data_IF_575002652566
#
_entry.id   IF_575002652566
#
_cell.length_a   1.000
_cell.length_b   1.000
_cell.length_c   1.000
_cell.angle_alpha   90.00
_cell.angle_beta   90.00
_cell.angle_gamma   90.00
#
_symmetry.space_group_name_H-M   'P 1'
#
loop_
_entity.id
_entity.type
_entity.pdbx_description
1 polymer ?
#
# COMPACT_ATOMS: atom_id res chain seq x y z
N UNK A 1 36.48 -7.79 -43.98
CA UNK A 1 35.88 -7.53 -43.08
C UNK A 1 36.54 -9.08 -41.75
N UNK A 2 36.68 -8.82 -40.92
CA UNK A 2 37.46 -9.99 -40.29
C UNK A 2 35.69 -10.99 -39.33
N UNK A 3 35.89 -11.90 -40.33
CA UNK A 3 34.39 -12.92 -40.15
C UNK A 3 34.26 -13.08 -38.63
N UNK A 4 35.95 -13.24 -37.88
CA UNK A 4 35.48 -13.40 -36.67
C UNK A 4 34.81 -12.22 -36.07
N UNK A 5 35.29 -11.16 -36.24
CA UNK A 5 34.82 -9.89 -35.62
C UNK A 5 33.07 -9.47 -35.70
N UNK A 6 32.32 -9.99 -37.15
CA UNK A 6 31.14 -10.12 -37.37
C UNK A 6 30.51 -11.24 -36.63
N UNK A 7 31.18 -12.73 -36.15
CA UNK A 7 30.90 -13.32 -35.31
C UNK A 7 30.32 -12.74 -34.07
N UNK A 8 31.20 -12.46 -33.43
CA UNK A 8 31.23 -12.07 -32.01
C UNK A 8 30.20 -10.92 -32.19
N UNK A 9 30.54 -9.86 -33.01
CA UNK A 9 29.39 -8.68 -32.75
C UNK A 9 28.10 -9.00 -32.90
N UNK A 10 27.26 -10.50 -34.02
CA UNK A 10 26.39 -11.10 -34.07
C UNK A 10 25.57 -11.67 -32.82
N UNK A 11 26.44 -12.43 -32.15
CA UNK A 11 26.68 -12.79 -30.55
C UNK A 11 26.52 -12.04 -29.55
N UNK A 12 27.22 -10.78 -29.08
CA UNK A 12 27.02 -9.73 -28.51
C UNK A 12 25.79 -9.11 -28.46
N UNK A 13 24.99 -8.86 -29.83
CA UNK A 13 23.73 -8.59 -29.94
C UNK A 13 22.51 -9.66 -29.94
N UNK A 14 22.64 -10.53 -30.43
CA UNK A 14 21.78 -11.88 -29.55
C UNK A 14 21.91 -11.81 -28.14
N UNK A 15 22.61 -11.66 -27.69
CA UNK A 15 23.01 -12.12 -26.25
C UNK A 15 21.86 -11.29 -25.62
N UNK A 16 22.62 -9.83 -26.33
CA UNK A 16 21.40 -8.74 -25.85
C UNK A 16 19.89 -8.24 -25.64
N UNK A 17 19.57 -9.17 -27.07
CA UNK A 17 18.62 -9.24 -27.56
C UNK A 17 17.14 -10.67 -27.48
N UNK A 18 18.13 -11.22 -26.50
CA UNK A 18 17.54 -12.66 -25.56
C UNK A 18 16.73 -11.61 -24.19
N UNK A 19 15.64 -11.99 -23.92
CA UNK A 19 15.00 -12.15 -22.51
C UNK A 19 16.43 -12.67 -21.98
N UNK A 20 17.02 -11.80 -20.72
CA UNK A 20 17.56 -12.52 -20.12
C UNK A 20 16.77 -13.70 -19.06
N UNK A 21 17.01 -15.08 -19.78
CA UNK A 21 16.52 -16.20 -18.44
C UNK A 21 16.70 -15.83 -17.18
N UNK A 22 15.40 -15.31 -16.50
CA UNK A 22 15.91 -14.89 -15.16
C UNK A 22 16.21 -16.62 -14.47
N UNK A 23 17.55 -16.32 -13.51
CA UNK A 23 17.63 -17.07 -13.14
C UNK A 23 16.67 -18.04 -11.94
N UNK A 24 16.23 -18.98 -11.96
CA UNK A 24 15.66 -19.68 -11.09
C UNK A 24 16.41 -18.93 -9.71
N UNK A 25 14.69 -18.80 -8.94
CA UNK A 25 15.40 -18.09 -7.57
C UNK A 25 16.28 -19.60 -6.84
N UNK A 26 16.86 -19.00 -5.98
CA UNK A 26 17.74 -20.28 -5.33
C UNK A 26 16.68 -20.68 -4.23
N UNK A 27 16.64 -21.81 -3.62
CA UNK A 27 15.77 -21.89 -2.47
C UNK A 27 15.10 -21.31 -1.89
N UNK A 28 16.03 -20.22 -1.56
CA UNK A 28 15.06 -19.18 -0.27
C UNK A 28 15.10 -17.61 -1.03
N UNK A 29 15.13 -17.62 -1.93
CA UNK A 29 14.31 -16.21 -2.75
C UNK A 29 13.20 -16.21 -3.46
N UNK A 30 12.84 -14.93 -2.59
CA UNK A 30 11.33 -14.55 -2.56
C UNK A 30 11.28 -13.46 -4.19
N UNK A 31 10.43 -13.61 -4.92
CA UNK A 31 10.02 -12.64 -5.95
C UNK A 31 9.42 -11.24 -5.43
N UNK A 32 9.92 -10.01 -5.49
CA UNK A 32 9.36 -8.95 -5.15
C UNK A 32 8.32 -8.13 -6.17
N UNK A 33 7.50 -8.06 -5.70
CA UNK A 33 6.75 -6.98 -6.47
C UNK A 33 6.01 -5.94 -6.04
N UNK A 34 6.16 -4.89 -6.77
CA UNK A 34 6.09 -3.71 -5.91
C UNK A 34 4.50 -3.15 -7.03
N UNK A 35 3.99 -2.86 -5.09
CA UNK A 35 2.55 -2.44 -5.92
C UNK A 35 1.94 -0.89 -6.01
N UNK A 36 2.07 0.06 -7.15
CA UNK A 36 1.40 0.83 -7.14
C UNK A 36 -0.12 1.02 -6.80
N UNK A 37 0.02 2.61 -6.38
CA UNK A 37 -1.63 2.90 -5.93
C UNK A 37 -2.73 2.14 -6.74
N UNK A 38 -3.29 1.61 -5.97
CA UNK A 38 -4.43 0.89 -7.29
C UNK A 38 -5.67 0.88 -6.31
N UNK A 39 -6.99 0.51 -6.78
CA UNK A 39 -8.23 0.94 -6.12
C UNK A 39 -8.92 -1.22 -6.09
N UNK A 40 -9.49 -1.19 -5.16
CA UNK A 40 -10.17 -2.40 -5.28
C UNK A 40 -11.43 -2.28 -5.43
N UNK A 41 -12.80 -2.56 -5.99
CA UNK A 41 -13.91 -1.71 -5.68
C UNK A 41 -14.64 -3.45 -5.78
N UNK A 42 -16.24 -2.74 -5.05
CA UNK A 42 -17.35 -3.94 -4.67
C UNK A 42 -18.25 -3.04 -5.92
N UNK A 43 -18.75 -4.42 -6.58
CA UNK A 43 -19.58 -4.58 -7.71
C UNK A 43 -20.42 -3.28 -7.95
N UNK A 44 -21.17 -2.85 -7.03
CA UNK A 44 -22.12 -1.35 -6.85
C UNK A 44 -20.92 -0.55 -7.22
N UNK A 45 -19.95 -0.18 -6.46
CA UNK A 45 -19.11 0.68 -6.81
C UNK A 45 -18.80 0.68 -8.36
N UNK A 46 -18.63 -0.44 -9.03
CA UNK A 46 -18.21 -0.18 -10.35
C UNK A 46 -19.63 0.52 -11.02
N UNK A 47 -20.92 -0.04 -10.89
CA UNK A 47 -21.99 0.45 -11.76
C UNK A 47 -21.85 1.92 -11.18
N UNK A 48 -21.77 2.85 -10.44
CA UNK A 48 -21.94 3.14 -9.56
C UNK A 48 -20.59 4.94 -10.26
N UNK A 49 -19.46 4.26 -10.74
CA UNK A 49 -18.27 4.93 -11.18
C UNK A 49 -18.39 4.84 -12.29
N UNK A 50 -18.88 3.75 -13.21
CA UNK A 50 -18.37 3.25 -14.73
C UNK A 50 -20.00 3.02 -15.68
N UNK A 51 -21.13 3.13 -14.72
CA UNK A 51 -22.42 3.09 -15.64
C UNK A 51 -23.03 1.75 -14.77
N UNK A 52 -24.64 1.78 -14.63
CA UNK A 52 -25.40 0.53 -14.70
C UNK A 52 -25.13 -0.54 -15.61
N UNK A 53 -24.47 -1.60 -14.72
CA UNK A 53 -24.32 -3.14 -15.42
C UNK A 53 -22.75 -3.55 -15.85
N UNK A 54 -22.03 -2.48 -15.21
CA UNK A 54 -20.41 -2.49 -15.60
C UNK A 54 -19.87 -3.02 -15.37
N UNK A 55 -18.87 -3.78 -16.13
CA UNK A 55 -17.94 -4.82 -15.82
C UNK A 55 -16.78 -4.34 -15.90
N UNK A 56 -15.62 -4.71 -14.93
CA UNK A 56 -13.80 -4.62 -15.16
C UNK A 56 -13.38 -5.41 -16.42
N UNK A 57 -12.80 -4.49 -17.16
CA UNK A 57 -12.71 -4.59 -18.18
C UNK A 57 -10.75 -5.35 -18.11
N UNK A 58 -10.61 -6.88 -18.69
CA UNK A 58 -9.13 -7.52 -18.15
C UNK A 58 -8.19 -6.17 -19.56
N UNK A 59 -7.17 -5.59 -18.37
CA UNK A 59 -6.09 -4.75 -19.37
C UNK A 59 -4.55 -6.20 -19.17
N UNK A 60 -4.39 -6.55 -17.68
CA UNK A 60 -3.08 -7.46 -18.13
C UNK A 60 -3.48 -8.32 -16.69
N UNK A 61 -2.97 -9.55 -16.61
CA UNK A 61 -3.33 -10.39 -15.64
C UNK A 61 -1.93 -10.14 -14.65
N UNK A 62 -2.12 -10.55 -13.77
CA UNK A 62 -1.15 -10.38 -12.55
C UNK A 62 -0.81 -11.64 -11.85
N UNK A 63 0.86 -11.44 -11.20
CA UNK A 63 1.09 -12.93 -10.73
C UNK A 63 0.09 -13.56 -9.77
N UNK A 64 -0.50 -13.00 -8.86
CA UNK A 64 -1.71 -13.61 -8.12
C UNK A 64 -2.78 -13.97 -9.15
N UNK A 65 -2.95 -15.54 -9.15
CA UNK A 65 -3.86 -16.55 -9.82
C UNK A 65 -5.19 -15.46 -9.82
N UNK A 66 -6.30 -15.17 -10.87
CA UNK A 66 -7.37 -14.67 -11.19
C UNK A 66 -7.06 -13.04 -10.56
N UNK A 67 -6.32 -12.49 -10.56
CA UNK A 67 -5.63 -11.04 -9.88
C UNK A 67 -5.71 -10.63 -11.74
N UNK A 68 -6.22 -9.27 -12.07
CA UNK A 68 -5.86 -8.79 -13.00
C UNK A 68 -5.74 -6.91 -12.83
N UNK A 69 -5.01 -5.99 -13.21
CA UNK A 69 -5.27 -4.90 -13.59
C UNK A 69 -6.29 -4.65 -14.55
N UNK A 70 -7.35 -3.74 -14.33
CA UNK A 70 -8.10 -3.61 -15.20
C UNK A 70 -7.92 -2.08 -16.45
N UNK A 71 -8.61 -2.01 -17.42
CA UNK A 71 -8.59 -0.56 -18.18
C UNK A 71 -8.73 0.29 -17.66
N UNK A 72 -9.73 0.18 -16.66
CA UNK A 72 -10.41 1.07 -16.04
C UNK A 72 -9.21 1.87 -14.67
N UNK A 73 -9.51 3.51 -15.09
CA UNK A 73 -9.03 3.84 -13.77
C UNK A 73 -10.13 4.93 -12.92
N UNK A 74 -9.55 5.44 -11.75
CA UNK A 74 -10.13 6.53 -10.99
C UNK A 74 -9.69 7.93 -10.49
N UNK A 75 -10.22 8.75 -10.45
CA UNK A 75 -9.32 9.65 -9.95
C UNK A 75 -9.61 9.57 -8.67
N UNK A 76 -8.64 9.30 -7.62
CA UNK A 76 -8.47 9.83 -5.65
C UNK A 76 -8.68 11.07 -5.61
N UNK A 77 -9.65 11.51 -5.07
CA UNK A 77 -10.01 12.84 -4.17
C UNK A 77 -9.47 13.16 -2.96
N UNK A 78 -8.44 13.98 -2.03
CA UNK A 78 -8.62 14.47 -0.74
C UNK A 78 -8.74 15.36 -0.29
N UNK A 79 -8.70 15.92 0.73
CA UNK A 79 -8.69 17.75 1.04
C UNK A 79 -7.79 18.38 0.24
N UNK A 80 -6.70 17.97 0.77
CA UNK A 80 -5.91 18.80 -0.57
C UNK A 80 -5.17 18.94 -2.00
N UNK A 81 -5.50 17.62 -2.13
CA UNK A 81 -5.58 17.19 -3.45
C UNK A 81 -5.86 15.98 -4.45
N UNK A 82 -5.77 15.85 -5.70
CA UNK A 82 -6.30 14.64 -6.53
C UNK A 82 -5.20 13.71 -7.17
N UNK A 83 -5.16 13.03 -7.18
CA UNK A 83 -4.52 11.75 -8.00
C UNK A 83 -5.40 11.36 -8.99
N UNK A 84 -4.67 11.40 -10.63
CA UNK A 84 -5.71 10.95 -11.53
C UNK A 84 -4.95 9.45 -11.42
N UNK A 85 -5.86 9.24 -12.61
CA UNK A 85 -5.32 7.77 -13.28
C UNK A 85 -4.89 6.33 -12.02
N UNK A 86 -5.81 6.02 -11.42
CA UNK A 86 -5.39 5.34 -10.31
C UNK A 86 -6.07 3.89 -10.90
N UNK A 87 -5.39 3.09 -10.97
CA UNK A 87 -5.85 1.55 -11.26
C UNK A 87 -6.43 0.72 -10.84
N UNK A 88 -7.92 0.63 -11.38
CA UNK A 88 -8.89 -0.67 -10.16
C UNK A 88 -7.68 -1.42 -11.01
N UNK A 89 -8.06 -2.82 -10.09
CA UNK A 89 -7.54 -4.10 -9.94
C UNK A 89 -9.13 -5.11 -9.77
N UNK A 90 -9.28 -6.32 -10.62
CA UNK A 90 -10.14 -7.06 -10.55
C UNK A 90 -9.56 -8.10 -10.31
N UNK A 91 -11.09 -8.95 -10.06
CA UNK A 91 -12.26 -9.18 -9.69
C UNK A 91 -12.61 -8.09 -9.25
N UNK A 92 -14.13 -7.85 -9.31
CA UNK A 92 -14.61 -6.52 -8.11
C UNK A 92 -14.85 -7.92 -6.68
N UNK A 93 -14.96 -7.09 -5.91
CA UNK A 93 -14.66 -7.71 -4.37
C UNK A 93 -16.02 -7.25 -3.43
N UNK A 94 -15.71 -7.99 -2.57
CA UNK A 94 -17.09 -7.81 -1.68
C UNK A 94 -16.79 -6.50 -0.94
N UNK A 95 -16.15 -5.74 -0.56
CA UNK A 95 -16.26 -4.07 0.00
C UNK A 95 -14.84 -3.40 -1.51
N UNK A 96 -14.93 -2.15 -1.30
CA UNK A 96 -14.02 -1.40 -1.98
C UNK A 96 -13.12 -0.75 -0.82
N UNK A 97 -11.55 -0.83 -1.52
CA UNK A 97 -10.37 -0.49 -0.90
C UNK A 97 -9.36 0.03 -1.84
N UNK A 98 -9.03 0.83 -0.90
CA UNK A 98 -7.78 1.70 -1.97
C UNK A 98 -6.28 1.67 -1.22
N UNK A 99 -5.44 1.41 -1.85
CA UNK A 99 -4.42 1.07 -1.52
C UNK A 99 -3.16 2.39 -1.67
N UNK A 100 -2.78 3.06 -0.95
CA UNK A 100 -1.82 4.39 -2.06
C UNK A 100 -0.42 3.86 -0.90
N UNK A 101 0.48 4.81 -1.37
CA UNK A 101 1.55 5.23 -0.15
C UNK A 101 1.41 6.18 0.30
N UNK A 102 2.38 6.18 1.71
CA UNK A 102 2.31 7.09 2.47
C UNK A 102 2.56 8.50 1.84
N UNK A 103 3.50 8.59 0.76
CA UNK A 103 3.53 10.10 0.17
C UNK A 103 2.18 10.21 -0.53
N UNK A 104 1.71 9.34 -1.29
CA UNK A 104 0.12 10.21 -1.48
C UNK A 104 -0.53 9.88 -0.65
N UNK A 105 -0.15 9.94 0.32
CA UNK A 105 -1.48 10.01 1.64
C UNK A 105 -0.80 11.70 1.78
N UNK A 106 -0.28 12.15 2.07
CA UNK A 106 0.49 13.53 2.32
C UNK A 106 -0.27 14.39 1.13
N UNK A 107 -0.06 13.82 -0.43
CA UNK A 107 -0.57 14.65 -1.52
C UNK A 107 -2.44 14.88 -1.40
N UNK A 108 -2.82 13.73 -0.90
CA UNK A 108 -4.26 13.71 -0.72
C UNK A 108 -4.65 14.52 0.63
N UNK A 109 -4.04 15.14 1.86
CA UNK A 109 -4.11 15.55 2.80
C UNK A 109 -5.29 14.27 3.37
N UNK A 110 -4.80 13.09 3.55
CA UNK A 110 -5.49 12.29 4.17
C UNK A 110 -4.67 11.37 4.70
N UNK A 111 -5.02 10.46 6.29
CA UNK A 111 -4.10 10.04 7.30
C UNK A 111 -4.67 8.27 7.02
N UNK A 112 -4.23 7.63 6.23
CA UNK A 112 -5.15 6.03 6.50
C UNK A 112 -3.90 5.39 7.40
N UNK A 113 -4.11 4.62 7.83
CA UNK A 113 -4.06 3.49 8.83
C UNK A 113 -2.88 2.55 7.77
N UNK A 114 -1.71 1.93 8.37
CA UNK A 114 -1.06 1.07 7.53
C UNK A 114 -1.35 -0.33 7.98
N UNK A 115 -1.95 -1.29 7.27
CA UNK A 115 -2.75 -2.52 7.34
C UNK A 115 -2.83 -3.44 6.16
N UNK A 116 -3.22 -4.84 6.78
CA UNK A 116 -3.56 -5.55 5.63
C UNK A 116 -4.86 -5.33 4.92
N UNK A 117 -4.48 -5.83 3.68
CA UNK A 117 -5.85 -5.89 2.59
C UNK A 117 -6.67 -6.77 3.13
N UNK A 118 -8.15 -6.12 3.83
CA UNK A 118 -9.26 -6.37 4.34
C UNK A 118 -9.96 -5.68 5.62
N UNK A 119 -8.27 -5.23 6.20
CA UNK A 119 -8.77 -4.07 7.77
C UNK A 119 -9.89 -2.99 7.05
N UNK A 120 -10.29 -2.69 6.57
CA UNK A 120 -10.97 -1.38 6.57
C UNK A 120 -11.06 -0.53 7.01
N UNK A 121 -11.99 -1.33 8.36
CA UNK A 121 -12.94 -0.64 9.45
C UNK A 121 -12.03 0.19 9.72
N UNK A 122 -12.89 1.95 10.14
CA UNK A 122 -12.11 2.96 10.24
C UNK A 122 -10.67 3.32 9.85
N UNK A 123 -10.53 3.14 8.53
CA UNK A 123 -9.88 3.51 7.96
C UNK A 123 -10.19 4.95 6.89
N UNK A 124 -9.00 5.89 6.25
CA UNK A 124 -8.99 6.76 5.67
C UNK A 124 -10.66 7.20 4.80
N UNK A 125 -10.87 8.32 4.66
CA UNK A 125 -12.09 8.32 3.90
C UNK A 125 -11.52 9.18 1.95
N UNK A 126 -12.17 9.00 1.30
CA UNK A 126 -11.79 9.89 0.32
C UNK A 126 -12.85 9.87 -0.83
N UNK A 127 -13.14 10.47 -1.86
CA UNK A 127 -14.02 10.86 -3.29
C UNK A 127 -13.14 10.07 -4.11
N UNK A 128 -13.96 9.10 -4.67
CA UNK A 128 -13.98 9.04 -6.13
C UNK A 128 -14.57 9.26 -7.22
N UNK A 129 -14.04 9.51 -8.35
CA UNK A 129 -14.73 9.99 -9.42
C UNK A 129 -14.11 9.04 -10.32
N UNK A 130 -15.24 8.74 -11.41
CA UNK A 130 -15.05 7.57 -12.49
C UNK A 130 -16.05 8.70 -13.18
N UNK A 131 -15.99 7.92 -14.83
CA UNK A 131 -16.30 8.63 -16.09
C UNK A 131 -18.50 9.07 -15.96
N UNK A 132 -19.12 8.53 -15.40
CA UNK A 132 -19.99 8.19 -15.24
C UNK A 132 -20.60 8.92 -13.88
N UNK A 133 -20.11 8.77 -13.02
CA UNK A 133 -20.29 9.40 -11.43
C UNK A 133 -19.32 9.56 -10.14
N UNK A 134 -19.52 9.87 -9.31
CA UNK A 134 -18.83 9.96 -8.19
C UNK A 134 -19.57 9.35 -6.98
N UNK A 135 -18.49 8.61 -6.03
CA UNK A 135 -18.77 8.11 -4.78
C UNK A 135 -17.68 9.01 -3.82
N UNK A 136 -18.30 9.24 -2.51
CA UNK A 136 -17.90 9.45 -1.02
C UNK A 136 -18.16 8.02 -0.63
N UNK A 137 -16.67 7.51 -0.54
CA UNK A 137 -15.78 6.46 0.66
C UNK A 137 -15.78 6.73 2.04
N UNK A 138 -16.64 6.66 2.87
CA UNK A 138 -16.67 7.10 4.04
C UNK A 138 -14.97 6.33 4.82
N UNK A 139 -15.00 5.00 4.86
CA UNK A 139 -13.85 4.45 5.22
C UNK A 139 -13.28 3.25 3.83
N UNK A 140 -12.04 3.09 3.74
CA UNK A 140 -11.41 2.51 2.26
C UNK A 140 -9.91 2.46 2.24
N UNK A 141 -9.51 3.52 2.61
CA UNK A 141 -8.02 4.13 2.18
C UNK A 141 -7.28 3.73 3.43
N UNK A 142 -6.04 2.20 2.86
CA UNK A 142 -5.31 2.22 3.62
C UNK A 142 -4.01 2.39 2.64
N UNK A 143 -2.71 1.92 3.87
CA UNK A 143 -1.24 1.96 3.08
C UNK A 143 -1.16 0.74 3.49
N UNK A 144 -1.01 -0.06 2.02
CA UNK A 144 -0.23 -1.44 2.06
C UNK A 144 0.62 -1.95 3.27
N UNK A 145 0.30 -3.00 4.12
CA UNK A 145 1.55 -3.43 4.91
C UNK A 145 2.30 -4.42 3.78
N UNK A 146 3.81 -4.42 4.17
CA UNK A 146 4.29 -5.77 3.38
C UNK A 146 4.02 -6.82 4.01
N UNK A 147 3.69 -7.72 2.31
CA UNK A 147 3.44 -9.54 2.99
C UNK A 147 4.10 -9.87 2.39
N UNK A 148 3.99 -10.97 1.97
CA UNK A 148 4.24 -12.17 1.25
C UNK A 148 2.97 -13.30 1.56
N UNK A 149 2.91 -13.63 -0.16
CA UNK A 149 1.82 -14.13 -0.86
C UNK A 149 2.84 -15.89 -0.71
N UNK A 150 2.26 -17.27 -0.89
CA UNK A 150 2.93 -18.46 -0.94
C UNK A 150 1.57 -18.87 -0.63
N UNK A 151 2.14 -20.41 -1.30
CA UNK A 151 1.15 -21.54 -1.10
C UNK A 151 1.73 -22.85 -0.26
N UNK A 152 0.97 -23.26 0.50
CA UNK A 152 1.55 -24.05 1.53
C UNK A 152 2.43 -25.20 1.30
N UNK A 153 3.03 -25.76 -0.10
CA UNK A 153 4.30 -26.32 -0.05
C UNK A 153 5.27 -25.13 -0.35
N UNK A 154 5.39 -24.27 -0.68
CA UNK A 154 6.40 -23.15 -0.39
C UNK A 154 6.55 -22.93 1.06
N UNK A 155 5.50 -22.15 2.17
CA UNK A 155 5.78 -22.19 3.33
C UNK A 155 6.24 -23.60 4.34
N UNK A 156 6.06 -24.79 3.72
CA UNK A 156 6.90 -25.88 4.21
C UNK A 156 8.08 -25.68 3.84
N UNK A 157 8.81 -25.44 2.64
CA UNK A 157 10.34 -25.29 1.78
C UNK A 157 10.98 -24.55 3.04
N UNK A 158 10.22 -22.93 2.84
CA UNK A 158 10.86 -21.91 3.32
C UNK A 158 10.48 -22.25 5.39
N UNK A 159 10.19 -23.29 5.58
CA UNK A 159 10.06 -23.55 6.74
C UNK A 159 9.50 -22.08 7.95
N UNK A 160 7.58 -21.80 7.23
CA UNK A 160 7.32 -20.22 7.97
C UNK A 160 5.35 -20.84 7.95
N UNK A 161 5.00 -20.27 8.96
CA UNK A 161 3.45 -20.67 8.76
C UNK A 161 2.68 -19.20 8.27
N UNK A 162 1.67 -20.03 8.05
CA UNK A 162 0.15 -18.41 7.72
C UNK A 162 0.07 -17.77 9.25
N UNK A 163 0.15 -15.80 8.86
CA UNK A 163 -0.16 -15.20 10.10
C UNK A 163 1.65 -15.21 10.81
N UNK A 164 2.72 -15.28 10.76
CA UNK A 164 3.65 -15.37 10.64
C UNK A 164 4.61 -14.12 10.76
N UNK A 165 5.11 -13.55 10.97
CA UNK A 165 5.73 -12.28 10.90
C UNK A 165 7.35 -12.73 10.45
N UNK A 166 7.97 -12.09 9.75
CA UNK A 166 9.34 -12.88 9.08
C UNK A 166 10.14 -11.35 8.86
N UNK A 167 11.48 -11.47 8.64
CA UNK A 167 12.48 -10.15 8.07
C UNK A 167 13.46 -10.60 6.90
N UNK A 168 12.81 -9.82 5.80
CA UNK A 168 13.55 -9.87 4.71
C UNK A 168 14.53 -8.49 4.07
N UNK A 169 15.64 -9.79 4.17
CA UNK A 169 16.55 -8.96 3.30
C UNK A 169 16.75 -8.85 1.67
N UNK A 170 16.75 -7.65 1.20
CA UNK A 170 17.12 -6.99 -0.17
C UNK A 170 18.39 -6.43 -0.30
N UNK A 171 19.53 -7.35 -1.11
CA UNK A 171 21.19 -7.07 -1.07
C UNK A 171 21.20 -5.93 -2.53
N UNK A 172 20.50 -5.06 -2.95
CA UNK A 172 20.76 -4.65 -3.86
C UNK A 172 21.29 -3.28 -3.83
N UNK A 173 20.97 -2.28 -4.49
CA UNK A 173 21.86 -0.63 -4.84
C UNK A 173 21.79 -0.57 -3.13
N UNK A 174 21.04 -0.56 -2.46
CA UNK A 174 20.57 -0.12 -1.13
C UNK A 174 20.37 -1.00 -0.56
N UNK A 175 20.69 -1.73 0.45
CA UNK A 175 20.63 -3.06 1.04
C UNK A 175 19.71 -2.55 1.91
N UNK A 176 18.44 -3.27 2.06
CA UNK A 176 17.73 -2.57 3.24
C UNK A 176 17.29 -4.29 3.66
N UNK A 177 16.20 -4.37 4.98
CA UNK A 177 15.61 -5.55 5.58
C UNK A 177 14.68 -4.77 5.66
N UNK A 178 13.72 -5.66 5.56
CA UNK A 178 11.79 -5.17 5.82
C UNK A 178 11.90 -6.09 7.06
N UNK A 179 11.47 -5.88 8.27
CA UNK A 179 10.94 -6.24 9.29
C UNK A 179 9.74 -6.06 9.32
N UNK A 180 8.89 -7.22 10.08
CA UNK A 180 7.83 -7.42 10.17
C UNK A 180 6.78 -7.41 9.00
N UNK A 181 7.55 -8.13 8.25
CA UNK A 181 6.37 -8.76 6.74
C UNK A 181 5.82 -10.10 7.23
N UNK A 182 4.58 -9.92 7.02
CA UNK A 182 3.43 -10.71 7.42
C UNK A 182 3.48 -12.16 6.38
N UNK A 183 3.32 -13.03 6.55
CA UNK A 183 3.19 -14.42 5.86
C UNK A 183 1.90 -14.73 5.65
N UNK A 184 0.86 -14.78 4.46
CA UNK A 184 -0.15 -15.08 3.83
C UNK A 184 0.07 -16.54 3.11
N UNK A 185 -0.79 -17.62 3.71
CA UNK A 185 -0.52 -18.93 3.17
C UNK A 185 -2.03 -19.39 2.84
N UNK A 186 -2.32 -19.67 1.01
CA UNK A 186 -3.19 -20.06 0.68
C UNK A 186 -3.08 -20.63 -0.48
N UNK A 187 -3.70 -21.63 -0.88
CA UNK A 187 -3.81 -22.92 -2.51
C UNK A 187 -3.59 -22.31 -3.19
N UNK A 188 -4.14 -21.03 -3.78
CA UNK A 188 -4.29 -20.26 -4.92
C UNK A 188 -3.09 -19.44 -5.08
N UNK A 189 -2.48 -18.84 -3.96
CA UNK A 189 -0.89 -17.98 -4.00
C UNK A 189 -0.32 -18.43 -4.80
N UNK A 190 0.69 -17.20 -5.26
CA UNK A 190 1.66 -17.66 -5.84
C UNK A 190 2.88 -17.07 -5.49
N UNK A 191 4.19 -17.51 -4.86
CA UNK A 191 5.27 -16.85 -3.97
C UNK A 191 5.57 -15.52 -4.39
N UNK A 192 5.29 -14.47 -3.83
CA UNK A 192 5.63 -13.42 -4.12
C UNK A 192 5.69 -12.33 -2.82
N UNK A 193 6.75 -11.27 -2.45
CA UNK A 193 6.49 -10.59 -1.65
C UNK A 193 5.76 -9.13 -2.37
N UNK A 194 5.27 -8.24 -1.63
CA UNK A 194 3.95 -7.43 -1.43
C UNK A 194 4.83 -5.91 -0.95
N UNK A 195 5.11 -5.14 -1.84
CA UNK A 195 5.60 -3.87 -0.70
C UNK A 195 5.23 -2.73 -1.68
N UNK A 196 5.03 -1.34 -1.27
CA UNK A 196 4.50 0.26 -2.21
C UNK A 196 5.46 0.31 -2.45
N UNK A 197 5.46 1.51 -3.33
CA UNK A 197 6.12 2.29 -4.08
C UNK A 197 7.55 3.11 -2.87
N UNK A 198 6.87 3.30 -2.00
CA UNK A 198 7.96 4.04 -1.12
C UNK A 198 8.41 3.14 -0.26
N UNK A 199 8.45 1.52 0.28
CA UNK A 199 9.50 0.61 0.19
C UNK A 199 10.34 0.56 -0.62
N UNK A 200 9.78 0.59 -1.98
CA UNK A 200 10.87 0.33 -3.09
C UNK A 200 11.75 1.16 -3.25
N UNK A 201 11.14 2.39 -3.23
CA UNK A 201 11.96 3.55 -3.75
C UNK A 201 13.10 3.39 -2.20
N UNK A 202 12.54 3.19 -1.42
CA UNK A 202 13.73 3.32 -0.03
C UNK A 202 14.78 2.62 -0.56
N UNK A 203 15.09 1.32 -0.71
CA UNK A 203 15.65 0.05 -1.26
C UNK A 203 16.35 0.41 -2.41
N UNK A 204 16.13 1.30 -3.71
CA UNK A 204 16.32 1.53 -4.98
C UNK A 204 15.74 0.24 -5.47
N UNK A 205 14.58 -0.51 -5.14
CA UNK A 205 14.39 -2.06 -5.57
C UNK A 205 13.07 -1.80 -6.88
N UNK A 206 13.91 -2.49 -7.68
CA UNK A 206 13.23 -3.12 -8.81
C UNK A 206 11.74 -3.83 -8.85
N UNK A 207 10.98 -4.04 -10.07
CA UNK A 207 9.94 -5.64 -9.87
C UNK A 207 10.70 -6.68 -10.34
N UNK A 208 10.34 -7.75 -9.48
CA UNK A 208 11.00 -9.11 -10.09
C UNK A 208 12.67 -9.06 -9.41
N UNK A 209 12.62 -8.90 -8.54
CA UNK A 209 13.93 -8.26 -7.93
C UNK A 209 13.54 -9.35 -6.57
N UNK A 210 14.75 -9.71 -6.21
CA UNK A 210 14.37 -11.02 -4.90
C UNK A 210 15.10 -10.67 -3.77
N UNK A 211 14.08 -11.03 -2.61
CA UNK A 211 14.43 -10.67 -0.99
C UNK A 211 15.13 -12.58 -0.51
N UNK A 212 15.29 -12.05 0.46
CA UNK A 212 15.89 -13.47 1.50
C UNK A 212 15.00 -13.38 3.16
N UNK A 213 14.47 -14.54 3.20
CA UNK A 213 14.07 -14.41 4.33
C UNK A 213 15.20 -14.72 5.31
N UNK A 214 15.42 -13.79 6.79
CA UNK A 214 16.66 -14.15 7.45
C UNK A 214 15.87 -14.37 8.88
N UNK A 215 16.20 -16.22 8.89
CA UNK A 215 15.80 -16.56 10.42
C UNK A 215 17.02 -16.95 11.42
N UNK A 216 16.95 -15.92 12.28
CA UNK A 216 17.35 -15.26 13.26
C UNK A 216 17.54 -14.13 14.41
N UNK A 217 17.00 -13.41 13.78
CA UNK A 217 16.52 -12.28 15.20
C UNK A 217 14.68 -11.85 15.35
N UNK A 218 14.49 -11.59 16.81
CA UNK A 218 13.17 -11.44 17.16
C UNK A 218 12.77 -11.15 16.03
N UNK A 219 11.33 -11.32 16.45
CA UNK A 219 10.16 -10.54 15.56
C UNK A 219 10.10 -9.32 16.32
N UNK A 220 10.20 -8.03 15.74
CA UNK A 220 9.32 -6.88 16.59
C UNK A 220 8.02 -7.25 17.07
N UNK A 221 8.03 -6.39 18.02
CA UNK A 221 6.34 -6.19 18.47
C UNK A 221 5.48 -5.72 16.88
N UNK A 222 4.43 -7.06 16.91
CA UNK A 222 3.49 -6.87 15.64
C UNK A 222 2.86 -5.59 15.39
N UNK A 223 3.05 -4.82 13.97
CA UNK A 223 2.64 -3.76 13.85
C UNK A 223 1.03 -3.21 14.46
N UNK A 224 0.20 -4.27 14.33
CA UNK A 224 -0.46 -3.92 15.24
C UNK A 224 -0.49 -3.13 17.01
N UNK A 225 0.16 -3.53 17.37
CA UNK A 225 0.81 -2.67 18.98
C UNK A 225 1.45 -1.42 18.34
N UNK A 226 1.80 -0.70 17.42
CA UNK A 226 1.90 0.69 16.99
C UNK A 226 0.35 1.26 16.96
N UNK A 227 0.39 1.66 18.68
CA UNK A 227 -0.52 2.75 19.28
C UNK A 227 0.30 4.31 18.20
N UNK A 228 -1.02 4.97 17.15
CA UNK A 228 -0.09 6.10 16.54
C UNK A 228 0.14 6.28 17.96
N UNK A 229 1.21 7.21 17.77
CA UNK A 229 1.82 8.51 18.92
C UNK A 229 0.63 9.19 18.88
N UNK A 230 0.08 9.42 19.99
CA UNK A 230 -1.16 10.29 20.22
C UNK A 230 -1.18 11.82 19.75
N UNK A 231 -2.22 12.00 19.35
CA UNK A 231 -2.06 13.20 18.10
C UNK A 231 -2.01 14.37 18.95
N UNK A 232 -0.45 15.25 19.10
CA UNK A 232 0.05 16.33 19.57
C UNK A 232 0.15 17.31 19.07
N UNK A 233 -0.69 18.44 19.31
CA UNK A 233 -0.69 19.97 19.30
C UNK A 233 0.13 20.65 20.31
N UNK A 234 1.63 21.13 19.92
CA UNK A 234 2.07 21.48 20.94
C UNK A 234 2.36 23.30 21.21
N UNK A 235 1.41 23.44 20.54
CA UNK A 235 1.06 25.24 20.73
C UNK A 235 0.16 25.72 21.34
N UNK A 236 0.38 26.79 22.01
CA UNK A 236 -1.18 27.40 23.13
C UNK A 236 -2.48 27.72 21.95
N UNK A 237 -2.57 28.09 20.93
CA UNK A 237 -3.13 28.84 20.10
C UNK A 237 -3.74 27.71 19.01
N UNK A 238 -4.64 27.26 19.31
CA UNK A 238 -5.25 26.38 18.31
C UNK A 238 -6.17 26.28 17.30
N UNK A 239 -5.99 26.80 15.79
CA UNK A 239 -6.80 27.04 14.84
C UNK A 239 -8.10 26.04 14.43
N UNK A 240 -8.75 26.50 13.46
CA UNK A 240 -9.60 25.23 12.73
C UNK A 240 -8.23 24.43 11.63
N UNK A 241 -7.41 25.06 10.86
CA UNK A 241 -6.34 24.30 10.12
C UNK A 241 -5.65 23.20 10.85
N UNK A 242 -5.19 23.78 12.48
CA UNK A 242 -4.70 22.95 13.22
C UNK A 242 -5.73 21.46 13.44
N UNK A 243 -6.80 21.00 13.36
CA UNK A 243 -7.71 20.60 13.79
C UNK A 243 -8.57 19.97 12.32
N UNK A 244 -8.42 20.81 11.74
CA UNK A 244 -9.21 20.12 10.63
C UNK A 244 -9.14 18.61 9.76
N UNK A 245 -8.01 17.93 10.16
CA UNK A 245 -7.27 16.46 9.76
C UNK A 245 -8.04 15.80 10.56
N UNK A 246 -8.22 15.60 11.90
CA UNK A 246 -8.07 14.63 12.66
C UNK A 246 -9.70 14.32 13.02
N UNK A 247 -10.39 13.74 12.12
CA UNK A 247 -11.84 13.45 12.16
C UNK A 247 -12.51 12.22 13.00
N UNK A 248 -12.77 12.23 14.49
CA UNK A 248 -13.55 11.11 14.93
C UNK A 248 -11.98 10.92 16.22
N UNK A 249 -10.82 11.75 16.54
CA UNK A 249 -9.75 11.00 16.89
C UNK A 249 -9.65 12.13 17.86
N UNK A 250 -8.52 11.74 18.76
CA UNK A 250 -8.53 12.25 20.41
C UNK A 250 -7.19 13.01 19.48
N UNK A 251 -7.06 14.10 19.96
CA UNK A 251 -6.14 15.33 20.04
C UNK A 251 -5.82 15.64 21.21
N UNK A 252 -4.36 15.59 21.58
CA UNK A 252 -3.86 16.08 22.78
C UNK A 252 -3.53 17.22 22.61
N UNK A 253 -3.49 18.09 23.25
CA UNK A 253 -3.08 20.12 23.61
C UNK A 253 -2.61 20.71 24.45
N UNK A 254 -2.37 21.30 25.02
CA UNK A 254 -1.48 21.81 25.91
C UNK A 254 -2.57 22.23 27.26
N UNK A 255 -2.82 21.87 28.09
CA UNK A 255 -3.56 22.17 29.42
C UNK A 255 -4.23 24.35 29.09
N UNK A 256 -3.06 25.18 28.60
CA UNK A 256 -3.36 26.23 28.78
C UNK A 256 -3.84 26.70 27.00
N UNK A 257 -4.27 26.01 26.50
CA UNK A 257 -4.56 25.83 24.53
C UNK A 257 -5.59 26.64 24.70
N UNK A 258 -5.15 27.59 23.70
CA UNK A 258 -7.19 28.51 23.62
C UNK A 258 -7.31 28.21 22.22
N UNK A 259 -8.61 27.42 22.04
CA UNK A 259 -9.23 27.30 20.52
C UNK A 259 -9.77 28.53 19.86
N UNK A 260 -9.16 28.41 18.63
CA UNK A 260 -10.20 30.07 17.93
C UNK A 260 -11.35 29.56 17.94
N UNK A 261 -12.51 30.40 17.64
CA UNK A 261 -13.59 29.97 17.10
C UNK A 261 -13.97 29.46 16.22
N UNK A 262 -13.29 29.24 15.04
CA UNK A 262 -13.54 28.54 14.01
C UNK A 262 -13.01 26.93 14.40
N UNK A 263 -11.95 26.96 15.60
CA UNK A 263 -11.23 25.70 15.98
C UNK A 263 -12.41 24.77 16.24
N UNK A 264 -13.36 25.39 17.52
CA UNK A 264 -14.12 25.16 17.94
C UNK A 264 -15.24 24.53 17.41
N UNK A 265 -16.02 25.27 16.43
CA UNK A 265 -16.97 24.66 15.54
C UNK A 265 -15.77 23.26 14.61
N UNK A 266 -14.80 23.29 14.26
CA UNK A 266 -14.36 22.43 13.37
C UNK A 266 -14.05 21.37 14.05
N UNK A 267 -13.82 21.11 15.52
CA UNK A 267 -13.78 20.24 16.54
C UNK A 267 -15.39 19.52 16.87
N UNK A 268 -16.28 20.16 17.08
CA UNK A 268 -17.71 19.85 16.97
C UNK A 268 -17.62 19.14 15.82
N UNK A 269 -17.80 19.69 15.01
CA UNK A 269 -18.49 19.10 13.78
C UNK A 269 -17.34 18.05 13.24
N UNK A 270 -16.30 17.76 13.60
CA UNK A 270 -15.37 16.79 13.32
C UNK A 270 -15.59 15.17 13.95
N UNK A 271 -16.37 15.55 15.59
CA UNK A 271 -16.33 15.16 16.41
C UNK A 271 -14.90 14.18 16.98
N UNK A 272 -14.49 15.24 17.19
CA UNK A 272 -12.73 15.59 18.09
C UNK A 272 -12.80 15.08 19.35
N UNK A 273 -11.92 14.59 19.92
CA UNK A 273 -12.12 14.80 21.08
C UNK A 273 -10.61 15.33 21.87
N UNK A 274 -10.63 16.28 22.46
CA UNK A 274 -9.72 16.69 23.12
C UNK A 274 -9.06 16.72 24.11
N UNK A 275 -7.77 16.35 24.69
CA UNK A 275 -7.06 15.82 25.88
C UNK A 275 -6.17 16.78 26.40
N UNK A 276 -6.32 17.50 27.47
CA UNK A 276 -5.79 18.39 28.16
C UNK A 276 -4.41 17.84 28.79
N UNK A 277 -3.14 18.35 28.02
CA UNK A 277 -1.97 17.41 28.67
C UNK A 277 -1.70 18.32 29.72
N UNK A 278 -1.09 17.98 30.90
CA UNK A 278 0.19 19.03 31.49
C UNK A 278 1.53 18.63 30.68
N UNK A 279 2.07 19.58 30.65
CA UNK A 279 3.77 18.89 30.64
C UNK A 279 4.15 19.33 32.05
N UNK A 280 4.94 18.32 32.31
CA UNK A 280 5.47 17.81 33.36
C UNK A 280 6.37 18.63 34.30
#
# INVERSE_FOLDING_TARGET
MNEQAIIKIVNDVIAELLPKKEAAPTPNEIPIGISARHIHLQQEHVEQLFGKGATLSVKKMLAQPGQFAAHETLQVVGPKGSIQNVRVLGPARTFTQIEISHTDAISLGIQPPLRESGEIAGSASCILVGPRGSLILQEGVIIAQAHIHMAPADAQQLGVQNGQYVSVKVQGRRPITFEQVKIRVADHYHLEMHIDTDEANAGFIQQGETGTIITGKMAGEPYNNFVSPPIEINHKIITANDVSRYQGETVIVPKEARLTALAKEAVEKLEIELQFHEKG
#
